data_IF_770018626856
#
_entry.id   IF_770018626856
#
_cell.length_a   1.000
_cell.length_b   1.000
_cell.length_c   1.000
_cell.angle_alpha   90.00
_cell.angle_beta   90.00
_cell.angle_gamma   90.00
#
_symmetry.space_group_name_H-M   'P 1'
#
loop_
_entity.id
_entity.type
_entity.pdbx_description
1 polymer ?
#
# COMPACT_ATOMS: atom_id res chain seq x y z
N UNK A 1 -28.32 -6.36 4.49
CA UNK A 1 -27.42 -6.06 4.56
C UNK A 1 -26.42 -7.46 3.78
N UNK A 2 -25.38 -7.02 3.01
CA UNK A 2 -24.35 -7.79 2.07
C UNK A 2 -23.77 -8.37 2.81
N UNK A 3 -23.82 -9.66 3.28
CA UNK A 3 -22.67 -10.63 3.87
C UNK A 3 -21.71 -10.22 3.08
N UNK A 4 -20.51 -9.53 3.39
CA UNK A 4 -18.99 -9.63 3.33
C UNK A 4 -18.69 -10.77 2.95
N UNK A 5 -18.81 -11.78 1.41
CA UNK A 5 -17.91 -12.95 1.28
C UNK A 5 -16.65 -12.65 1.01
N UNK A 6 -15.27 -13.30 1.70
CA UNK A 6 -13.97 -13.16 1.77
C UNK A 6 -13.58 -11.62 2.39
N UNK A 7 -12.00 -12.40 1.87
CA UNK A 7 -10.97 -11.76 3.22
C UNK A 7 -10.86 -10.40 2.47
N UNK A 8 -11.04 -8.70 2.93
CA UNK A 8 -10.60 -7.76 2.16
C UNK A 8 -8.90 -7.82 1.66
N UNK A 9 -8.78 -7.39 0.69
CA UNK A 9 -7.41 -7.41 -0.06
C UNK A 9 -6.29 -6.96 1.14
N UNK A 10 -6.36 -6.17 1.61
CA UNK A 10 -5.56 -5.54 3.50
C UNK A 10 -5.42 -7.06 4.54
N UNK A 11 -6.80 -7.24 4.82
CA UNK A 11 -6.93 -8.67 5.14
C UNK A 11 -6.26 -9.99 4.88
N UNK A 12 -6.52 -9.89 3.56
CA UNK A 12 -5.18 -10.99 2.72
C UNK A 12 -4.02 -10.87 2.92
N UNK A 13 -3.60 -9.59 2.73
CA UNK A 13 -2.10 -8.82 2.84
C UNK A 13 -1.59 -9.28 4.55
N UNK A 14 -2.79 -8.92 5.17
CA UNK A 14 -2.14 -9.25 6.87
C UNK A 14 -2.29 -10.51 7.23
N UNK A 15 -2.98 -11.24 6.71
CA UNK A 15 -2.63 -12.99 6.87
C UNK A 15 -1.54 -13.36 6.00
N UNK A 16 -1.03 -13.27 4.91
CA UNK A 16 0.03 -13.37 4.08
C UNK A 16 1.25 -13.25 5.04
N UNK A 17 1.20 -11.61 5.03
CA UNK A 17 2.61 -10.99 5.55
C UNK A 17 1.68 -10.48 6.87
N UNK A 18 2.19 -11.12 8.41
CA UNK A 18 1.59 -11.00 9.26
C UNK A 18 2.16 -9.47 10.13
N UNK A 19 3.64 -9.08 9.36
CA UNK A 19 4.28 -7.46 9.94
C UNK A 19 3.13 -6.31 9.44
N UNK A 20 2.19 -6.77 8.16
CA UNK A 20 1.46 -5.08 7.35
C UNK A 20 0.52 -4.61 8.34
N UNK A 21 0.16 -5.70 9.71
CA UNK A 21 -1.00 -5.49 10.96
C UNK A 21 -0.78 -4.23 11.39
N UNK A 22 1.13 -4.47 11.54
CA UNK A 22 1.66 -2.87 12.33
C UNK A 22 1.65 -1.54 11.56
N UNK A 23 1.91 -1.94 10.39
CA UNK A 23 2.05 -0.67 9.22
C UNK A 23 0.66 -0.46 9.46
N UNK A 24 -0.22 -1.10 8.86
CA UNK A 24 -1.78 -0.27 8.95
C UNK A 24 -2.08 -0.04 10.53
N UNK A 25 -1.62 -0.40 10.99
CA UNK A 25 -1.77 0.50 12.75
C UNK A 25 -1.11 1.84 12.97
N UNK A 26 -0.07 1.84 12.61
CA UNK A 26 0.93 3.16 12.39
C UNK A 26 0.41 4.44 11.13
N UNK A 27 0.02 3.91 10.39
CA UNK A 27 -0.61 4.91 9.32
C UNK A 27 -1.56 5.15 9.85
N UNK A 28 -2.41 4.58 10.35
CA UNK A 28 -4.08 5.14 10.98
C UNK A 28 -3.08 5.80 12.29
N UNK A 29 -2.83 5.75 13.47
CA UNK A 29 -2.35 6.52 13.83
C UNK A 29 -2.07 7.95 13.52
N UNK A 30 -1.06 7.83 12.56
CA UNK A 30 -0.39 8.80 11.90
C UNK A 30 -1.44 10.08 11.02
N UNK A 31 -2.25 8.79 10.39
CA UNK A 31 -3.87 9.64 9.86
C UNK A 31 -4.40 10.62 10.73
N UNK A 32 -4.52 9.82 12.17
CA UNK A 32 -5.29 10.43 12.92
C UNK A 32 -4.44 11.66 13.49
N UNK A 33 -3.44 11.60 13.84
CA UNK A 33 -2.74 12.16 14.58
C UNK A 33 -2.25 13.96 13.29
N UNK A 34 -2.49 13.72 11.97
CA UNK A 34 -2.58 15.22 11.15
C UNK A 34 -3.49 15.29 10.84
N UNK A 35 -5.13 15.08 11.48
CA UNK A 35 -6.47 15.58 11.12
C UNK A 35 -6.44 14.99 9.58
N UNK A 36 -5.81 13.84 9.02
CA UNK A 36 -6.78 13.61 7.69
C UNK A 36 -7.83 13.07 7.86
N UNK A 37 -8.27 12.38 6.21
CA UNK A 37 -9.34 11.90 6.35
C UNK A 37 -9.29 10.36 6.15
N UNK A 38 -10.39 9.85 6.71
CA UNK A 38 -10.18 8.11 6.93
C UNK A 38 -9.90 7.56 5.27
N UNK A 39 -10.88 8.41 4.18
CA UNK A 39 -10.61 8.02 2.90
C UNK A 39 -9.18 7.85 2.64
N UNK A 40 -8.74 8.75 3.03
CA UNK A 40 -6.84 9.33 2.59
C UNK A 40 -6.28 7.60 2.91
N UNK A 41 -6.77 7.14 3.95
CA UNK A 41 -5.48 5.99 4.75
C UNK A 41 -6.46 4.29 3.68
N UNK A 42 -7.93 4.73 3.80
CA UNK A 42 -8.34 3.52 2.52
C UNK A 42 -7.66 3.71 1.72
N UNK A 43 -7.53 4.60 1.15
CA UNK A 43 -6.62 4.39 -0.74
C UNK A 43 -5.81 3.98 -0.73
N UNK A 44 -4.67 4.62 0.51
CA UNK A 44 -3.36 4.13 -0.01
C UNK A 44 -3.28 2.81 0.61
N UNK A 45 -3.91 2.72 1.71
CA UNK A 45 -3.67 0.92 2.15
C UNK A 45 -4.13 0.10 1.10
N UNK A 46 -5.25 -0.03 1.11
CA UNK A 46 -5.62 -1.22 -0.53
C UNK A 46 -4.35 -0.84 -1.57
N UNK A 47 -3.62 -0.29 -2.04
CA UNK A 47 -2.71 -0.25 -2.87
C UNK A 47 -1.38 -0.71 -2.43
N UNK A 48 -1.04 -0.02 -1.09
CA UNK A 48 0.12 -1.16 -0.21
C UNK A 48 0.03 -2.49 -0.21
N UNK A 49 -1.56 -2.93 0.00
CA UNK A 49 -2.17 -3.94 0.58
C UNK A 49 -1.43 -4.76 -1.11
N UNK A 50 -2.03 -3.87 -2.40
CA UNK A 50 -1.72 -4.85 -3.38
C UNK A 50 -0.41 -5.26 -3.58
N UNK A 51 0.44 -4.40 -3.04
CA UNK A 51 2.16 -4.48 -3.61
C UNK A 51 2.39 -5.21 -2.36
N UNK A 52 2.21 -5.60 -1.24
CA UNK A 52 2.43 -6.83 -0.33
C UNK A 52 2.01 -8.22 -0.69
N UNK A 53 0.96 -8.26 -1.60
CA UNK A 53 0.49 -9.28 -2.03
C UNK A 53 1.14 -10.17 -3.40
N UNK A 54 1.79 -9.20 -3.94
CA UNK A 54 2.31 -9.24 -4.86
C UNK A 54 3.77 -9.80 -5.34
N UNK A 55 4.67 -8.82 -3.70
CA UNK A 55 6.13 -9.13 -3.38
C UNK A 55 5.90 -10.62 -2.00
N UNK A 56 5.13 -10.33 -1.44
CA UNK A 56 4.68 -10.95 -0.26
C UNK A 56 5.73 -10.81 0.78
N UNK A 57 6.23 -9.42 0.66
CA UNK A 57 6.67 -8.86 1.44
C UNK A 57 6.16 -7.53 2.04
N UNK A 58 7.12 -6.39 2.79
CA UNK A 58 6.66 -5.28 3.20
C UNK A 58 7.53 -4.95 2.21
N UNK A 59 7.22 -3.14 1.95
CA UNK A 59 8.29 -2.04 1.02
C UNK A 59 9.65 -2.04 1.45
N UNK A 60 9.57 -1.59 2.51
CA UNK A 60 11.32 -1.82 3.22
C UNK A 60 12.10 -2.74 3.00
N UNK A 61 11.71 -4.23 2.47
CA UNK A 61 12.21 -5.28 2.51
C UNK A 61 12.37 -5.74 0.81
N UNK A 62 11.98 -4.79 0.15
CA UNK A 62 12.38 -4.84 -1.83
C UNK A 62 13.54 -4.16 -1.76
N UNK A 63 14.12 -4.45 -2.88
CA UNK A 63 14.91 -3.39 -3.41
C UNK A 63 14.34 -2.78 -4.54
N UNK A 64 15.19 -1.27 -3.96
CA UNK A 64 14.54 -0.01 -5.18
C UNK A 64 14.23 -0.10 -6.56
N UNK A 65 15.16 -1.28 -6.71
CA UNK A 65 15.50 -1.40 -8.56
C UNK A 65 14.30 -2.75 -8.93
N UNK A 66 13.68 -3.33 -7.81
CA UNK A 66 12.33 -4.49 -8.23
C UNK A 66 11.30 -3.32 -7.60
N UNK A 67 11.10 -2.78 -6.73
CA UNK A 67 10.00 -1.74 -7.06
C UNK A 67 10.21 -1.01 -8.32
N UNK A 68 11.26 -0.12 -9.53
CA UNK A 68 10.73 0.71 -10.12
C UNK A 68 10.39 -0.65 -11.07
N UNK A 69 10.89 -1.95 -11.44
CA UNK A 69 10.75 -2.65 -12.16
C UNK A 69 9.01 -2.93 -12.41
N UNK A 70 8.24 -3.07 -11.16
CA UNK A 70 7.23 -3.29 -10.84
C UNK A 70 6.13 -1.94 -11.25
N UNK A 71 6.69 -1.28 -10.53
CA UNK A 71 6.12 0.49 -11.27
C UNK A 71 5.98 0.61 -12.58
N UNK A 72 6.86 0.29 -13.29
CA UNK A 72 6.98 0.34 -14.78
C UNK A 72 6.30 -0.77 -15.44
N UNK A 73 6.18 -1.64 -15.03
CA UNK A 73 5.51 -3.06 -15.76
C UNK A 73 3.81 -2.84 -15.24
N UNK A 74 3.43 -2.12 -14.32
CA UNK A 74 1.56 -1.85 -13.76
C UNK A 74 1.51 -0.34 -14.70
N UNK A 75 2.98 0.49 -14.82
CA UNK A 75 2.57 1.46 -16.47
C UNK A 75 2.32 1.47 -17.29
N UNK A 76 2.77 0.47 -18.07
CA UNK A 76 2.91 -0.40 -19.13
C UNK A 76 1.90 -1.33 -19.46
N UNK A 77 1.51 -2.11 -18.49
CA UNK A 77 0.45 -3.20 -18.60
C UNK A 77 -1.05 -2.57 -19.41
N UNK A 78 -1.77 -3.46 -20.32
CA UNK A 78 -2.48 -2.37 -20.89
C UNK A 78 -3.75 -2.97 -20.35
N UNK A 79 -3.96 -3.82 -19.31
CA UNK A 79 -4.69 -3.60 -18.10
C UNK A 79 -4.81 -3.33 -16.59
N UNK A 80 -3.41 -2.79 -17.02
CA UNK A 80 -3.32 -1.69 -15.78
C UNK A 80 -4.58 -0.75 -15.30
N UNK A 81 -4.35 -0.92 -13.76
CA UNK A 81 -5.11 0.46 -13.20
C UNK A 81 -5.18 1.30 -14.00
N UNK A 82 -6.08 2.06 -14.05
CA UNK A 82 -6.23 3.67 -14.43
C UNK A 82 -5.05 4.51 -14.24
N UNK A 83 -5.11 5.38 -14.76
CA UNK A 83 -3.62 6.70 -14.53
C UNK A 83 -3.85 7.03 -13.05
N UNK A 84 -5.16 7.51 -12.29
CA UNK A 84 -5.05 7.91 -11.09
C UNK A 84 -4.93 6.43 -10.08
N UNK A 85 -5.22 5.71 -10.36
CA UNK A 85 -5.16 4.42 -9.75
C UNK A 85 -3.60 3.58 -9.73
N UNK A 86 -2.33 4.00 -10.56
CA UNK A 86 -0.92 4.24 -10.76
C UNK A 86 -0.67 5.35 -10.00
N UNK A 87 -1.15 6.34 -9.87
CA UNK A 87 -0.59 7.47 -9.16
C UNK A 87 -0.62 7.15 -7.57
N UNK A 88 -2.09 6.32 -7.30
CA UNK A 88 -2.49 6.15 -5.63
C UNK A 88 -1.53 5.00 -5.14
N UNK A 89 -0.93 4.26 -6.08
CA UNK A 89 0.11 3.24 -5.38
C UNK A 89 0.92 3.98 -5.57
N UNK A 90 1.82 4.89 -6.37
CA UNK A 90 3.15 5.65 -6.10
C UNK A 90 3.07 6.49 -4.65
N UNK A 91 1.82 7.04 -4.65
CA UNK A 91 2.02 8.16 -3.21
C UNK A 91 1.76 7.29 -2.37
N UNK A 92 0.80 5.86 -2.48
CA UNK A 92 0.87 5.19 -0.88
C UNK A 92 1.66 4.81 -0.65
N UNK A 93 3.03 4.45 -1.37
CA UNK A 93 4.14 3.80 -1.08
C UNK A 93 4.82 4.93 -0.67
N UNK A 94 5.42 6.48 -1.24
CA UNK A 94 5.87 7.40 -0.54
C UNK A 94 5.00 7.57 0.52
N UNK A 95 4.29 7.81 0.83
CA UNK A 95 3.64 7.69 2.07
C UNK A 95 3.59 7.06 3.40
N UNK A 96 3.95 5.65 3.08
CA UNK A 96 4.59 4.39 3.59
C UNK A 96 5.56 4.73 4.14
N UNK A 97 6.93 5.17 3.55
CA UNK A 97 7.75 5.15 3.95
C UNK A 97 8.35 6.55 4.45
N UNK A 98 7.76 7.40 4.52
CA UNK A 98 7.75 9.00 4.81
C UNK A 98 6.92 8.99 6.40
N UNK A 99 5.95 8.13 6.67
CA UNK A 99 5.03 7.88 8.23
C UNK A 99 5.94 6.88 8.93
N UNK A 100 6.98 5.72 8.35
CA UNK A 100 7.40 5.10 8.97
C UNK A 100 9.14 6.02 9.32
N UNK A 101 9.26 6.63 9.01
CA UNK A 101 10.59 7.62 9.28
C UNK A 101 11.39 7.36 8.08
N UNK A 102 11.22 6.72 7.32
CA UNK A 102 12.02 6.55 5.96
C UNK A 102 12.03 7.16 4.77
N UNK A 103 12.48 9.11 5.31
CA UNK A 103 12.21 10.15 4.32
C UNK A 103 13.04 9.15 2.74
N UNK A 104 13.86 8.93 2.83
CA UNK A 104 15.43 8.60 1.96
C UNK A 104 14.56 7.78 1.06
N UNK A 105 13.85 7.30 1.30
CA UNK A 105 12.97 6.01 0.26
C UNK A 105 11.45 6.89 -0.20
N UNK A 106 11.20 8.04 -0.22
CA UNK A 106 9.89 8.33 0.29
C UNK A 106 9.81 9.45 -1.33
#
# INVERSE_FOLDING_TARGET
MRKKSGFTIVEQAITLVPGFANVVRKLDQQVTLRGQSKSTLQNYIRRIALFVLHFEKLPEQIDPEEINEYLVALARDPKSPSRSSFKHMVYGLRYYYRLLGMNKNA
#
